data_IF_519894017418
#
_entry.id   IF_519894017418
#
_cell.length_a   1.000
_cell.length_b   1.000
_cell.length_c   1.000
_cell.angle_alpha   90.00
_cell.angle_beta   90.00
_cell.angle_gamma   90.00
#
_symmetry.space_group_name_H-M   'P 1'
#
loop_
_entity.id
_entity.type
_entity.pdbx_description
1 polymer ?
#
# COMPACT_ATOMS: atom_id res chain seq x y z
N UNK A 1 22.79 -14.38 9.55
CA UNK A 1 21.92 -15.02 10.74
C UNK A 1 20.29 -14.09 9.91
N UNK A 2 19.16 -14.61 9.68
CA UNK A 2 18.10 -14.09 9.23
C UNK A 2 17.56 -12.77 10.34
N UNK A 3 17.02 -11.61 9.62
CA UNK A 3 16.59 -10.63 10.36
C UNK A 3 15.37 -10.49 9.98
N UNK A 4 14.47 -9.84 10.71
CA UNK A 4 12.62 -9.09 10.46
C UNK A 4 13.06 -7.69 10.80
N UNK A 5 12.51 -6.55 9.95
CA UNK A 5 12.91 -5.46 9.70
C UNK A 5 11.83 -4.97 9.92
N UNK A 6 11.16 -3.99 10.56
CA UNK A 6 9.67 -3.05 10.24
C UNK A 6 10.75 -1.47 9.47
N UNK A 7 10.01 -1.60 8.81
CA UNK A 7 10.03 -0.24 7.69
C UNK A 7 9.42 0.99 7.60
N UNK A 8 9.44 1.92 7.26
CA UNK A 8 8.42 3.49 6.94
C UNK A 8 9.47 3.92 6.12
N UNK A 9 8.46 4.83 5.33
CA UNK A 9 9.11 5.53 3.79
C UNK A 9 8.21 6.20 3.57
N UNK A 10 8.54 7.68 2.88
CA UNK A 10 7.97 8.13 2.42
C UNK A 10 8.29 7.84 0.72
N UNK A 11 7.72 7.24 -0.04
CA UNK A 11 7.79 7.26 -1.42
C UNK A 11 7.68 8.09 -2.05
N UNK A 12 7.33 9.31 -1.99
CA UNK A 12 7.30 10.07 -3.13
C UNK A 12 8.15 10.40 -4.33
N UNK A 13 9.23 9.80 -4.24
CA UNK A 13 10.61 10.51 -5.08
C UNK A 13 11.38 8.70 -5.38
N UNK A 14 10.65 7.66 -5.04
CA UNK A 14 11.42 6.20 -5.32
C UNK A 14 10.18 5.89 -6.37
N UNK A 15 11.12 5.13 -7.38
CA UNK A 15 10.24 4.15 -8.48
C UNK A 15 9.60 2.85 -7.66
N UNK A 16 8.99 3.20 -6.20
CA UNK A 16 8.75 1.81 -5.96
C UNK A 16 9.67 1.46 -4.76
N UNK A 17 8.90 -0.11 -4.09
CA UNK A 17 9.96 -0.87 -3.22
C UNK A 17 10.45 -1.63 -4.00
N UNK A 18 10.56 -2.56 -5.04
CA UNK A 18 11.33 -3.39 -5.96
C UNK A 18 12.87 -2.85 -6.48
N UNK A 19 13.90 -3.23 -6.28
CA UNK A 19 15.08 -2.70 -6.43
C UNK A 19 15.69 -3.51 -8.55
N UNK A 20 15.81 -2.03 -8.87
CA UNK A 20 15.69 -1.92 -9.78
C UNK A 20 17.51 -1.15 -10.30
N UNK A 21 17.89 -1.32 -11.76
CA UNK A 21 19.10 -0.55 -12.31
C UNK A 21 18.83 0.78 -12.74
N UNK A 22 19.97 1.78 -12.40
CA UNK A 22 19.82 3.11 -12.39
C UNK A 22 18.34 4.25 -12.17
N UNK A 23 17.84 3.31 -11.38
CA UNK A 23 16.76 4.25 -10.37
C UNK A 23 16.94 3.74 -8.45
N UNK A 24 16.31 5.25 -7.84
CA UNK A 24 16.61 4.97 -6.90
C UNK A 24 14.96 4.29 -6.42
N UNK A 25 14.74 3.26 -5.94
CA UNK A 25 14.03 2.04 -5.01
C UNK A 25 14.38 1.87 -3.31
N UNK A 26 13.39 1.64 -2.40
CA UNK A 26 13.28 1.33 -1.13
C UNK A 26 14.69 0.53 -1.31
N UNK A 27 14.15 -0.74 -1.59
CA UNK A 27 14.98 -1.92 -1.78
C UNK A 27 16.10 -2.03 -1.85
N UNK A 28 16.39 -1.06 -2.60
CA UNK A 28 18.07 -1.04 -3.39
C UNK A 28 18.64 0.03 -2.20
N UNK A 29 18.44 1.15 -1.74
CA UNK A 29 18.61 2.06 -0.54
C UNK A 29 19.05 1.18 0.93
N UNK A 30 18.36 0.13 0.97
CA UNK A 30 18.21 -1.03 2.07
C UNK A 30 19.91 -1.95 1.98
N UNK A 31 19.73 -2.71 0.76
CA UNK A 31 20.19 -2.89 0.14
C UNK A 31 21.39 -2.70 0.22
N UNK A 32 21.85 -1.59 -0.09
CA UNK A 32 23.11 -0.75 -0.49
C UNK A 32 23.47 -0.39 1.16
N UNK A 33 22.79 0.13 2.07
CA UNK A 33 23.20 0.65 3.24
C UNK A 33 23.62 -1.07 3.93
N UNK A 34 22.83 -2.05 3.93
CA UNK A 34 23.24 -3.26 4.75
C UNK A 34 24.75 -3.78 4.26
N UNK A 35 24.65 -4.03 2.54
CA UNK A 35 25.70 -4.35 1.94
C UNK A 35 27.24 -3.51 2.66
N UNK A 36 26.80 -2.87 2.69
CA UNK A 36 28.17 -1.60 3.42
C UNK A 36 28.64 -2.09 4.90
N UNK A 37 27.62 -2.38 5.97
CA UNK A 37 27.86 -2.88 7.26
C UNK A 37 28.52 -4.30 6.99
N UNK A 38 28.10 -4.93 5.94
CA UNK A 38 28.35 -6.39 6.49
C UNK A 38 29.57 -6.76 5.30
N UNK A 39 30.33 -5.71 4.14
CA UNK A 39 31.11 -5.87 3.14
C UNK A 39 30.72 -7.00 2.24
N UNK A 40 29.38 -7.40 2.31
CA UNK A 40 28.74 -8.36 1.21
C UNK A 40 27.82 -8.09 0.64
N UNK A 41 27.47 -8.37 -0.45
CA UNK A 41 26.18 -8.57 -0.91
C UNK A 41 24.58 -8.97 -0.14
N UNK A 42 23.89 -7.94 -0.09
CA UNK A 42 22.77 -8.49 0.92
C UNK A 42 21.33 -8.46 -0.09
N UNK A 43 20.54 -9.04 -0.10
CA UNK A 43 19.27 -8.98 -0.22
C UNK A 43 18.38 -8.76 0.57
N UNK A 44 17.75 -7.98 0.41
CA UNK A 44 16.35 -7.98 1.10
C UNK A 44 14.70 -8.30 0.23
N UNK A 45 14.45 -9.05 1.18
CA UNK A 45 12.79 -9.53 0.57
C UNK A 45 11.86 -8.67 1.56
N UNK A 46 10.66 -7.98 1.12
CA UNK A 46 9.58 -7.03 1.56
C UNK A 46 8.45 -7.97 1.60
N UNK A 47 7.55 -7.92 2.61
CA UNK A 47 6.32 -8.32 2.27
C UNK A 47 5.81 -8.52 1.25
N UNK A 48 6.16 -7.16 0.26
CA UNK A 48 5.02 -7.21 -0.90
C UNK A 48 5.40 -5.88 -1.32
N UNK A 49 5.12 -6.04 -2.59
CA UNK A 49 6.06 -4.52 -3.61
C UNK A 49 4.83 -3.27 -3.51
N UNK A 50 5.43 -1.85 -3.21
CA UNK A 50 4.67 -0.95 -3.46
C UNK A 50 4.97 -0.14 -4.80
N UNK A 51 3.99 -0.07 -5.14
CA UNK A 51 4.10 0.90 -6.84
C UNK A 51 5.20 2.40 -6.05
N UNK A 52 5.28 3.05 -7.46
CA UNK A 52 6.06 4.22 -7.42
C UNK A 52 5.03 5.26 -6.67
N UNK A 53 5.57 5.85 -5.39
CA UNK A 53 5.13 7.34 -4.95
C UNK A 53 3.97 6.48 -4.00
N UNK A 54 3.81 5.40 -3.49
CA UNK A 54 3.06 4.98 -2.45
C UNK A 54 3.91 4.73 -1.11
N UNK A 55 3.62 5.02 -0.02
CA UNK A 55 4.05 5.11 1.32
C UNK A 55 4.10 3.92 2.20
N UNK A 56 5.16 3.93 3.12
CA UNK A 56 4.55 3.30 4.03
C UNK A 56 4.85 3.43 5.81
N UNK A 57 4.21 2.98 6.57
CA UNK A 57 4.39 3.43 8.00
C UNK A 57 4.77 1.98 8.82
N UNK A 58 4.59 0.59 7.97
CA UNK A 58 5.38 -0.57 8.33
C UNK A 58 5.09 -1.70 7.35
N UNK A 59 5.94 -1.42 6.56
CA UNK A 59 6.50 -2.70 5.22
C UNK A 59 7.12 -3.38 6.69
N UNK A 60 7.14 -4.90 6.40
CA UNK A 60 8.13 -5.38 6.91
C UNK A 60 8.99 -6.25 5.53
N UNK A 61 10.45 -6.35 5.90
CA UNK A 61 11.42 -6.98 5.40
C UNK A 61 12.15 -8.35 5.92
N UNK A 62 12.41 -9.13 5.20
CA UNK A 62 13.59 -9.96 6.09
C UNK A 62 15.04 -9.81 5.24
N UNK A 63 16.03 -9.94 5.82
CA UNK A 63 17.40 -10.46 4.99
C UNK A 63 18.26 -11.37 5.52
N UNK A 64 19.25 -12.14 5.16
CA UNK A 64 20.60 -12.81 5.89
C UNK A 64 21.35 -11.36 5.68
N UNK A 65 21.62 -11.18 7.26
CA UNK A 65 23.33 -10.27 7.72
C UNK A 65 24.24 -11.50 8.14
N UNK A 66 25.45 -11.09 7.83
CA UNK A 66 26.40 -11.61 8.58
C UNK A 66 27.03 -10.67 9.50
N UNK A 67 27.12 -10.17 10.49
CA UNK A 67 27.07 -9.20 11.34
C UNK A 67 27.04 -9.87 12.95
N UNK A 68 28.10 -9.20 13.41
CA UNK A 68 27.96 -9.42 15.11
C UNK A 68 27.55 -8.15 16.18
N UNK A 69 26.77 -7.45 15.51
CA UNK A 69 26.06 -6.66 15.95
C UNK A 69 25.00 -6.65 16.43
N UNK A 70 24.32 -6.01 17.39
CA UNK A 70 22.95 -6.21 18.11
C UNK A 70 21.92 -5.89 17.19
N UNK A 71 20.58 -6.47 17.26
CA UNK A 71 19.65 -5.21 16.54
C UNK A 71 19.34 -3.96 16.76
N UNK A 72 19.91 -3.69 17.92
CA UNK A 72 19.83 -1.99 18.06
C UNK A 72 20.96 -1.67 17.42
N UNK A 73 21.92 -2.18 16.98
CA UNK A 73 23.10 -1.31 16.65
C UNK A 73 22.87 -1.29 14.97
N UNK A 74 22.30 -2.41 14.57
CA UNK A 74 21.86 -2.68 13.22
C UNK A 74 21.15 -1.80 13.08
N UNK A 75 19.96 -1.23 13.81
CA UNK A 75 18.90 -0.27 13.44
C UNK A 75 19.89 1.04 13.71
N UNK A 76 20.70 1.13 14.40
CA UNK A 76 21.23 2.76 14.71
C UNK A 76 21.77 3.13 13.31
N UNK A 77 22.71 1.63 13.30
CA UNK A 77 24.04 1.78 11.98
C UNK A 77 22.69 2.26 10.16
N UNK A 78 21.75 1.17 10.53
CA UNK A 78 20.95 1.94 8.83
C UNK A 78 20.45 3.14 9.31
N UNK A 79 19.97 3.79 9.67
CA UNK A 79 19.23 4.83 10.32
C UNK A 79 20.36 6.24 10.09
N UNK A 80 21.46 5.80 10.27
CA UNK A 80 22.63 6.79 10.17
C UNK A 80 23.56 6.95 8.64
N UNK A 81 23.22 6.40 8.14
CA UNK A 81 23.21 5.48 6.28
C UNK A 81 22.11 5.67 5.64
N UNK A 82 21.01 5.68 5.80
CA UNK A 82 19.47 6.16 5.09
C UNK A 82 19.46 7.33 5.09
N UNK A 83 18.98 7.56 3.57
CA UNK A 83 17.91 8.89 3.63
C UNK A 83 17.22 9.07 4.99
N UNK A 84 16.29 10.26 5.08
CA UNK A 84 16.03 10.94 6.04
C UNK A 84 14.19 11.09 5.90
N UNK A 85 13.81 10.08 4.53
CA UNK A 85 12.45 9.60 4.00
C UNK A 85 12.64 7.71 4.14
N UNK A 86 13.80 7.15 4.51
CA UNK A 86 13.56 5.80 5.04
C UNK A 86 13.80 5.49 6.52
N UNK A 87 12.88 4.75 7.34
CA UNK A 87 13.63 4.61 8.67
C UNK A 87 13.21 3.15 9.04
N UNK A 88 13.89 2.66 9.64
CA UNK A 88 14.04 0.95 9.91
C UNK A 88 13.86 1.53 11.50
N UNK A 89 12.17 0.90 12.19
CA UNK A 89 11.57 0.87 12.74
C UNK A 89 11.98 -0.24 14.12
N UNK A 90 12.27 -1.15 13.45
CA UNK A 90 12.57 -2.42 14.58
C UNK A 90 13.64 -3.40 13.61
N UNK A 91 14.30 -4.11 14.60
CA UNK A 91 15.14 -5.15 13.92
C UNK A 91 14.80 -6.23 15.23
N UNK A 92 14.86 -7.29 14.37
CA UNK A 92 14.44 -8.31 15.06
C UNK A 92 15.20 -9.69 14.77
N UNK A 93 16.10 -10.56 15.39
CA UNK A 93 16.65 -11.85 14.92
C UNK A 93 15.29 -12.56 14.44
N UNK A 94 15.29 -13.48 13.49
CA UNK A 94 14.04 -14.07 12.60
C UNK A 94 14.73 -15.57 12.69
N UNK A 95 13.63 -16.56 12.40
CA UNK A 95 13.61 -18.08 12.05
C UNK A 95 14.73 -18.08 11.13
N UNK A 96 15.37 -18.99 10.55
CA UNK A 96 16.25 -18.98 8.77
C UNK A 96 15.33 -19.55 7.71
N UNK A 97 13.84 -19.89 8.53
CA UNK A 97 12.59 -20.16 7.35
C UNK A 97 11.76 -19.28 7.52
N UNK A 98 12.22 -18.03 8.14
CA UNK A 98 11.14 -16.53 7.98
C UNK A 98 11.22 -16.28 6.25
N UNK A 99 10.18 -15.83 5.85
CA UNK A 99 10.18 -15.08 4.53
C UNK A 99 8.98 -13.77 4.82
N UNK A 100 9.44 -12.65 4.52
CA UNK A 100 8.68 -11.85 5.18
C UNK A 100 7.34 -11.66 4.07
N UNK A 101 7.28 -12.04 2.86
CA UNK A 101 5.91 -12.37 1.93
C UNK A 101 5.34 -13.49 2.23
N UNK A 102 6.12 -14.58 2.38
CA UNK A 102 5.50 -15.64 1.97
C UNK A 102 4.66 -16.24 3.39
N UNK A 103 5.11 -14.86 5.00
CA UNK A 103 4.30 -16.07 6.01
C UNK A 103 3.61 -14.65 6.39
N UNK A 104 3.32 -13.70 5.65
CA UNK A 104 2.64 -12.96 5.83
C UNK A 104 0.59 -13.19 5.68
N UNK A 105 -0.09 -12.83 6.64
CA UNK A 105 -1.32 -13.31 6.76
C UNK A 105 -2.56 -12.27 6.71
N UNK A 106 -1.69 -11.09 6.60
CA UNK A 106 -2.56 -10.00 6.37
C UNK A 106 -1.89 -8.46 6.09
N UNK A 107 -2.68 -7.60 5.20
CA UNK A 107 -2.06 -6.57 4.98
C UNK A 107 -3.12 -5.25 5.50
N UNK A 108 -2.61 -4.27 5.90
CA UNK A 108 -3.98 -3.14 6.22
C UNK A 108 -3.37 -2.20 5.63
N UNK A 109 -3.88 -1.31 3.96
CA UNK A 109 -3.33 -0.10 3.65
C UNK A 109 -4.62 0.70 4.02
N UNK A 110 -4.24 2.26 3.62
CA UNK A 110 -5.03 3.12 4.16
C UNK A 110 -4.47 4.43 2.95
N UNK A 111 -6.16 4.41 1.78
CA UNK A 111 -6.04 5.57 0.85
C UNK A 111 -6.77 6.94 1.55
N UNK A 112 -6.31 7.85 1.35
CA UNK A 112 -6.50 9.64 1.77
C UNK A 112 -6.66 10.36 0.40
N UNK A 113 -7.80 10.88 0.90
CA UNK A 113 -8.40 11.60 -0.07
C UNK A 113 -8.96 12.92 1.05
N UNK A 114 -8.82 13.98 -0.03
CA UNK A 114 -9.26 15.20 0.49
C UNK A 114 -9.95 15.89 -0.17
N UNK A 115 -11.55 16.32 0.52
CA UNK A 115 -12.49 17.28 0.20
C UNK A 115 -12.53 18.63 0.24
N UNK A 116 -11.95 18.93 1.28
CA UNK A 116 -12.02 20.36 2.08
C UNK A 116 -12.06 21.24 1.45
N UNK A 117 -12.10 22.93 1.41
CA UNK A 117 -12.33 24.02 0.55
C UNK A 117 -10.56 24.44 1.24
N UNK A 118 -10.09 24.11 1.85
CA UNK A 118 -8.61 24.58 1.93
C UNK A 118 -7.58 23.59 1.39
N UNK A 119 -6.38 24.31 0.88
CA UNK A 119 -5.16 23.00 0.41
C UNK A 119 -4.97 22.69 1.83
N UNK A 120 -5.16 21.46 1.80
CA UNK A 120 -3.68 20.26 3.15
C UNK A 120 -2.25 20.95 2.56
N UNK A 121 -1.57 21.20 2.51
CA UNK A 121 -0.51 22.05 2.48
C UNK A 121 0.27 20.70 3.05
N UNK A 122 0.91 20.46 4.20
CA UNK A 122 1.46 19.40 5.02
C UNK A 122 1.10 18.40 4.47
N UNK A 123 -0.08 18.06 4.41
CA UNK A 123 -0.21 16.62 4.08
C UNK A 123 -0.39 16.47 2.48
N UNK A 124 -0.28 17.41 1.38
CA UNK A 124 -0.50 17.53 0.10
C UNK A 124 0.47 16.31 -0.31
N UNK A 125 1.36 15.48 -0.09
CA UNK A 125 2.33 14.50 -0.64
C UNK A 125 1.67 13.16 0.14
N UNK A 126 0.78 13.03 0.87
CA UNK A 126 -0.47 11.95 1.42
C UNK A 126 -1.53 11.49 0.86
N UNK A 127 -1.58 12.59 0.59
CA UNK A 127 -3.36 12.81 0.24
C UNK A 127 -4.06 13.11 -1.06
N UNK A 128 -4.69 12.96 -2.05
CA UNK A 128 -5.19 12.79 -2.97
C UNK A 128 -6.36 13.95 -2.88
N UNK A 129 -6.31 15.00 -3.27
CA UNK A 129 -7.25 16.57 -3.12
C UNK A 129 -7.80 15.95 -4.45
N UNK A 130 -8.76 15.89 -4.04
CA UNK A 130 -10.01 15.03 -5.41
C UNK A 130 -10.01 16.58 -6.43
N UNK A 131 -9.69 16.55 -7.79
CA UNK A 131 -10.14 17.66 -9.14
C UNK A 131 -11.97 17.88 -9.20
N UNK A 132 -11.91 19.06 -9.65
CA UNK A 132 -13.38 19.48 -9.57
C UNK A 132 -14.26 18.07 -10.74
N UNK A 133 -13.39 17.71 -11.05
CA UNK A 133 -14.31 16.13 -12.00
C UNK A 133 -14.21 15.65 -11.47
N UNK A 134 -13.65 14.92 -10.45
CA UNK A 134 -14.08 13.79 -9.35
C UNK A 134 -15.26 13.93 -8.34
N UNK A 135 -15.33 15.39 -8.24
CA UNK A 135 -16.32 16.31 -7.61
C UNK A 135 -17.52 16.28 -8.50
N UNK A 136 -17.74 16.37 -9.93
CA UNK A 136 -18.54 17.15 -10.54
C UNK A 136 -18.59 18.48 -10.75
N UNK A 137 -17.44 18.79 -10.45
CA UNK A 137 -17.42 20.44 -10.35
C UNK A 137 -18.03 20.85 -8.58
N UNK A 138 -18.28 20.54 -8.32
CA UNK A 138 -18.77 20.82 -6.57
C UNK A 138 -17.77 20.51 -5.73
N UNK A 139 -16.79 21.71 -5.62
CA UNK A 139 -15.89 21.32 -4.62
C UNK A 139 -16.29 20.76 -3.07
N UNK A 140 -17.49 21.73 -2.83
CA UNK A 140 -17.87 21.15 -1.05
C UNK A 140 -19.13 19.85 -1.70
N UNK A 141 -18.62 19.05 -2.51
CA UNK A 141 -19.90 18.36 -2.70
C UNK A 141 -19.27 16.97 -1.88
N UNK A 142 -19.58 16.58 -0.46
CA UNK A 142 -19.24 15.12 -0.17
C UNK A 142 -19.92 14.10 -1.03
N UNK A 143 -19.25 12.71 -1.12
CA UNK A 143 -19.13 11.86 -1.47
C UNK A 143 -20.48 10.77 -0.65
N UNK A 144 -21.21 10.13 -1.40
CA UNK A 144 -22.29 9.56 -0.43
C UNK A 144 -21.17 8.53 -0.16
N UNK A 145 -21.09 8.79 1.37
CA UNK A 145 -20.24 7.87 2.18
C UNK A 145 -21.03 6.14 2.42
N UNK A 146 -22.87 6.11 2.90
CA UNK A 146 -23.37 5.33 2.81
C UNK A 146 -23.55 4.51 1.72
N UNK A 147 -23.34 4.94 0.41
CA UNK A 147 -23.59 4.51 -0.68
C UNK A 147 -22.25 3.61 -1.07
N UNK A 148 -21.11 4.19 -0.75
CA UNK A 148 -19.52 4.21 -0.65
C UNK A 148 -19.17 2.56 0.44
N UNK A 149 -19.80 3.05 1.34
CA UNK A 149 -19.74 1.63 2.45
C UNK A 149 -20.74 0.15 2.40
N UNK A 150 -21.97 0.81 1.02
CA UNK A 150 -22.48 -0.46 1.20
C UNK A 150 -21.85 -1.14 -0.29
N UNK A 151 -21.55 -0.77 -1.09
CA UNK A 151 -20.15 -0.89 -2.18
C UNK A 151 -18.90 -1.50 -1.89
N UNK A 152 -18.82 -1.02 -0.31
CA UNK A 152 -17.25 -1.69 -0.18
C UNK A 152 -17.94 -3.14 0.48
N UNK A 153 -19.14 -3.25 0.68
CA UNK A 153 -19.53 -4.66 1.72
C UNK A 153 -19.59 -5.96 0.68
N UNK A 154 -20.03 -5.54 -0.79
CA UNK A 154 -19.68 -6.49 -1.25
C UNK A 154 -18.62 -6.76 -2.16
N UNK A 155 -17.50 -6.54 -1.54
CA UNK A 155 -15.93 -6.46 -1.84
C UNK A 155 -15.06 -7.32 -0.89
N UNK A 156 -15.91 -7.57 0.44
CA UNK A 156 -15.14 -8.54 2.07
C UNK A 156 -16.03 -9.95 1.49
N UNK A 157 -14.71 -10.45 1.72
CA UNK A 157 -14.76 -12.26 1.37
C UNK A 157 -13.97 -12.80 0.36
N UNK A 158 -13.96 -13.65 0.09
CA UNK A 158 -12.88 -14.61 -0.85
C UNK A 158 -13.49 -13.96 -2.20
N UNK A 159 -12.87 -13.31 -3.03
CA UNK A 159 -13.47 -13.24 -4.44
C UNK A 159 -12.16 -13.25 -5.58
N UNK A 160 -12.61 -13.13 -6.67
CA UNK A 160 -11.65 -13.10 -8.12
C UNK A 160 -11.62 -11.85 -8.30
N UNK A 161 -10.51 -10.96 -7.72
CA UNK A 161 -10.41 -9.82 -7.97
C UNK A 161 -9.48 -9.01 -9.31
N UNK A 162 -9.91 -9.87 -10.20
CA UNK A 162 -9.45 -9.75 -11.86
C UNK A 162 -9.59 -8.20 -12.31
N UNK A 163 -10.92 -7.96 -11.74
CA UNK A 163 -11.14 -6.26 -12.60
C UNK A 163 -10.35 -5.18 -11.96
N UNK A 164 -10.07 -5.48 -10.47
CA UNK A 164 -9.37 -4.80 -9.98
C UNK A 164 -8.06 -5.04 -9.95
N UNK A 165 -7.42 -5.43 -10.80
CA UNK A 165 -5.67 -6.03 -11.07
C UNK A 165 -5.31 -5.16 -12.43
N UNK A 166 -4.05 -4.25 -11.63
CA UNK A 166 -3.79 -3.05 -13.03
C UNK A 166 -2.66 -4.28 -13.99
N UNK A 167 -2.56 -5.48 -13.70
CA UNK A 167 -1.98 -5.98 -14.76
C UNK A 167 -3.01 -7.28 -15.38
N UNK A 168 -3.18 -6.94 -16.55
CA UNK A 168 -4.07 -7.62 -17.36
C UNK A 168 -3.53 -9.18 -18.01
N UNK A 169 -2.24 -9.32 -17.96
CA UNK A 169 -1.39 -10.60 -18.38
C UNK A 169 -1.11 -11.23 -17.06
N UNK A 170 -1.42 -11.13 -16.21
CA UNK A 170 -1.29 -12.01 -14.84
C UNK A 170 -1.93 -13.00 -14.75
N UNK A 171 -0.60 -14.34 -14.88
CA UNK A 171 -0.61 -16.02 -15.15
C UNK A 171 -0.89 -16.63 -13.69
N UNK A 172 -0.72 -15.75 -12.43
CA UNK A 172 -0.93 -15.76 -11.21
C UNK A 172 -2.33 -15.77 -10.77
N UNK A 173 -3.36 -16.39 -9.67
CA UNK A 173 -4.08 -16.27 -8.74
C UNK A 173 -4.23 -14.68 -8.79
N UNK A 174 -6.02 -14.66 -9.12
CA UNK A 174 -6.42 -13.05 -8.68
C UNK A 174 -7.14 -13.10 -7.50
N UNK A 175 -7.03 -14.93 -6.93
CA UNK A 175 -8.41 -14.65 -5.92
C UNK A 175 -7.89 -14.19 -4.52
N UNK A 176 -8.21 -13.39 -4.13
CA UNK A 176 -8.13 -12.42 -2.69
C UNK A 176 -9.37 -12.83 -1.73
N UNK A 177 -8.60 -12.14 -0.49
CA UNK A 177 -9.38 -12.47 0.32
C UNK A 177 -9.57 -10.73 1.10
N UNK A 178 -10.56 -10.20 1.44
CA UNK A 178 -10.43 -9.06 1.60
C UNK A 178 -11.34 -9.17 3.33
N UNK A 179 -11.00 -9.02 3.94
CA UNK A 179 -11.44 -9.23 5.42
C UNK A 179 -12.30 -8.27 6.30
N UNK A 180 -11.64 -6.50 5.89
CA UNK A 180 -12.52 -5.21 6.22
C UNK A 180 -12.07 -4.39 5.05
N UNK A 181 -13.48 -3.33 5.01
CA UNK A 181 -12.93 -2.04 4.44
C UNK A 181 -13.78 -1.40 5.16
N UNK A 182 -13.20 -0.14 5.89
CA UNK A 182 -13.78 1.07 6.70
C UNK A 182 -13.94 2.73 5.74
N UNK A 183 -14.55 2.96 5.91
CA UNK A 183 -14.87 4.31 4.85
C UNK A 183 -14.95 5.25 6.27
N UNK A 184 -14.78 6.26 6.31
CA UNK A 184 -14.61 7.24 7.23
C UNK A 184 -14.45 8.83 6.29
N UNK A 185 -15.15 9.75 6.77
CA UNK A 185 -14.57 11.21 6.52
C UNK A 185 -14.65 12.28 7.93
N UNK A 186 -13.37 12.93 8.31
CA UNK A 186 -12.83 13.62 9.61
C UNK A 186 -12.36 14.70 9.05
N UNK A 187 -13.09 15.82 8.94
CA UNK A 187 -12.31 17.25 8.83
C UNK A 187 -11.76 17.47 7.31
N UNK A 188 -12.71 17.16 6.24
CA UNK A 188 -12.63 17.12 5.41
C UNK A 188 -11.55 16.20 4.43
N UNK A 189 -11.19 15.39 5.39
CA UNK A 189 -10.42 13.94 4.84
C UNK A 189 -11.05 12.44 4.87
N UNK A 190 -11.15 11.81 3.72
CA UNK A 190 -11.82 10.83 3.31
C UNK A 190 -10.80 9.93 3.40
N UNK A 191 -11.54 8.97 4.36
CA UNK A 191 -9.91 7.38 4.50
C UNK A 191 -10.81 6.31 4.31
N UNK A 192 -9.94 5.32 3.42
CA UNK A 192 -10.59 4.58 3.36
C UNK A 192 -9.66 3.04 3.61
N UNK A 193 -9.47 2.51 4.64
CA UNK A 193 -8.34 1.43 4.82
C UNK A 193 -8.66 0.06 4.31
N UNK A 194 -8.22 -0.68 4.03
CA UNK A 194 -8.45 -1.93 3.88
C UNK A 194 -7.48 -3.04 3.81
N UNK A 195 -8.19 -3.73 4.84
CA UNK A 195 -7.66 -5.04 5.41
C UNK A 195 -7.80 -6.90 4.83
N UNK A 196 -6.76 -7.06 4.30
CA UNK A 196 -7.19 -8.78 3.33
C UNK A 196 -5.31 -9.68 3.19
N UNK A 197 -5.57 -10.70 2.86
CA UNK A 197 -4.86 -11.58 3.06
C UNK A 197 -3.72 -11.32 1.90
N UNK A 198 -3.76 -10.12 1.17
CA UNK A 198 -2.82 -9.43 -0.02
C UNK A 198 -3.37 -8.79 -0.82
N UNK A 199 -3.23 -8.06 -1.69
CA UNK A 199 -3.69 -7.06 -2.61
C UNK A 199 -2.75 -7.30 -3.95
N UNK A 200 -3.54 -7.22 -5.09
CA UNK A 200 -2.98 -7.34 -6.67
C UNK A 200 -2.21 -6.08 -6.87
N UNK A 201 -1.44 -6.32 -7.78
CA UNK A 201 -0.93 -4.77 -8.46
C UNK A 201 -1.93 -3.92 -8.45
N UNK A 202 -2.04 -2.46 -8.23
CA UNK A 202 -2.91 -1.46 -8.07
C UNK A 202 -4.25 -1.71 -7.63
N UNK A 203 -4.56 -2.65 -6.82
CA UNK A 203 -5.68 -3.34 -6.17
C UNK A 203 -6.44 -2.55 -5.65
N UNK A 204 -5.78 -1.71 -4.12
CA UNK A 204 -6.66 -0.82 -3.26
C UNK A 204 -6.65 0.55 -4.10
N UNK A 205 -5.80 1.01 -5.72
CA UNK A 205 -6.08 2.44 -5.99
C UNK A 205 -7.38 1.85 -6.66
N UNK A 206 -7.29 1.12 -7.89
CA UNK A 206 -8.42 1.22 -8.43
C UNK A 206 -9.84 0.74 -7.32
N UNK A 207 -9.77 -0.09 -6.54
CA UNK A 207 -10.91 0.03 -5.40
C UNK A 207 -11.25 1.35 -4.57
N UNK A 208 -10.47 1.85 -4.47
CA UNK A 208 -10.50 3.63 -4.06
C UNK A 208 -11.11 4.22 -5.13
N UNK A 209 -10.98 4.15 -6.26
CA UNK A 209 -11.31 4.85 -7.52
C UNK A 209 -12.23 4.19 -7.95
N UNK A 210 -13.08 3.42 -7.94
CA UNK A 210 -14.29 2.40 -8.21
C UNK A 210 -15.26 2.91 -7.29
N UNK A 211 -15.13 2.84 -5.36
CA UNK A 211 -15.99 3.41 -4.85
C UNK A 211 -15.93 4.62 -4.70
N UNK A 212 -15.42 5.61 -5.22
CA UNK A 212 -15.35 7.45 -5.21
C UNK A 212 -16.34 7.05 -6.40
N UNK A 213 -16.37 6.79 -7.67
CA UNK A 213 -17.58 5.94 -8.47
C UNK A 213 -18.67 5.86 -7.98
N UNK A 214 -18.73 5.31 -7.05
CA UNK A 214 -19.89 5.44 -6.24
C UNK A 214 -20.94 6.29 -5.14
N UNK A 215 -19.60 6.47 -5.22
CA UNK A 215 -19.88 8.05 -3.87
C UNK A 215 -20.62 8.94 -4.68
N UNK A 216 -20.07 9.77 -5.98
CA UNK A 216 -20.40 10.55 -6.70
C UNK A 216 -21.48 10.17 -7.33
N UNK A 217 -22.35 9.31 -7.05
CA UNK A 217 -23.23 8.57 -7.89
C UNK A 217 -23.03 8.27 -9.96
N UNK A 218 -21.70 8.44 -9.91
CA UNK A 218 -21.83 7.48 -11.69
C UNK A 218 -21.59 5.78 -11.48
N UNK A 219 -21.53 5.09 -10.28
CA UNK A 219 -22.12 3.93 -10.32
C UNK A 219 -22.96 3.61 -8.97
N UNK A 220 -23.69 2.49 -9.47
CA UNK A 220 -24.72 2.00 -8.00
C UNK A 220 -23.95 0.96 -7.34
N UNK A 221 -24.27 1.01 -5.85
CA UNK A 221 -23.49 0.26 -4.61
C UNK A 221 -23.61 -1.41 -5.36
N UNK A 222 -24.72 -1.82 -6.19
CA UNK A 222 -24.74 -3.05 -6.44
C UNK A 222 -24.45 -3.57 -7.86
N UNK A 223 -23.53 -2.39 -8.62
CA UNK A 223 -22.62 -3.03 -9.92
C UNK A 223 -21.12 -3.42 -9.19
N UNK A 224 -20.78 -3.47 -7.82
CA UNK A 224 -19.77 -3.81 -7.64
C UNK A 224 -20.10 -5.92 -7.91
N UNK A 225 -20.69 -6.65 -7.72
CA UNK A 225 -21.12 -7.26 -8.40
C UNK A 225 -21.41 -7.75 -9.70
N UNK A 226 -21.35 -7.40 -10.27
CA UNK A 226 -21.31 -7.13 -11.51
C UNK A 226 -19.98 -7.00 -12.32
N UNK A 227 -18.74 -5.77 -11.70
CA UNK A 227 -17.62 -5.77 -11.43
C UNK A 227 -17.01 -7.12 -11.60
N UNK A 228 -17.45 -7.69 -10.22
CA UNK A 228 -16.53 -8.58 -9.69
C UNK A 228 -16.86 -9.89 -10.70
N UNK A 229 -17.98 -9.92 -11.09
CA UNK A 229 -18.19 -11.03 -12.13
C UNK A 229 -17.61 -10.94 -13.50
N UNK A 230 -17.53 -9.66 -13.74
CA UNK A 230 -16.82 -9.34 -15.12
C UNK A 230 -15.49 -10.12 -15.48
N UNK A 231 -14.62 -9.94 -14.56
CA UNK A 231 -13.36 -9.96 -14.78
C UNK A 231 -12.80 -9.12 -15.76
N UNK A 232 -13.05 -7.93 -16.01
CA UNK A 232 -12.87 -6.90 -16.46
C UNK A 232 -12.01 -5.68 -16.30
N UNK A 233 -10.89 -5.42 -16.33
CA UNK A 233 -10.60 -4.06 -15.86
C UNK A 233 -11.31 -2.70 -15.82
N UNK A 234 -12.01 -3.02 -17.44
CA UNK A 234 -13.00 -1.83 -17.96
C UNK A 234 -14.03 -1.52 -17.11
N UNK A 235 -14.38 -2.33 -16.30
CA UNK A 235 -15.89 -2.34 -15.57
C UNK A 235 -15.89 -1.67 -13.93
N UNK A 236 -14.55 -1.39 -13.43
CA UNK A 236 -13.84 -0.93 -12.63
C UNK A 236 -13.53 0.48 -12.82
N UNK A 237 -13.78 1.41 -11.68
CA UNK A 237 -13.46 2.74 -11.81
C UNK A 237 -11.69 3.01 -12.18
N UNK A 238 -11.73 4.10 -12.02
CA UNK A 238 -10.17 4.83 -12.54
C UNK A 238 -9.38 4.19 -11.38
N UNK A 239 -7.70 4.20 -11.89
CA UNK A 239 -6.75 3.95 -10.65
C UNK A 239 -6.41 5.53 -10.09
N UNK A 240 -6.84 5.22 -8.50
CA UNK A 240 -6.22 6.63 -8.00
C UNK A 240 -4.94 6.63 -7.69
N UNK A 241 -4.36 7.91 -7.55
CA UNK A 241 -3.28 8.32 -7.53
C UNK A 241 -2.47 7.66 -6.65
N UNK A 242 -0.94 7.30 -6.56
CA UNK A 242 -0.20 6.25 -5.64
C UNK A 242 -0.11 7.07 -4.15
N UNK A 243 -0.09 8.57 -4.60
CA UNK A 243 0.45 9.35 -2.96
C UNK A 243 -0.67 9.34 -2.60
N UNK A 244 -1.60 8.89 -2.30
CA UNK A 244 -3.08 9.20 -1.04
C UNK A 244 -2.74 7.50 -0.56
N UNK A 245 -1.82 6.50 -0.96
CA UNK A 245 -1.94 5.04 -0.62
C UNK A 245 -0.56 5.00 0.13
N UNK A 246 -0.85 4.08 1.51
CA UNK A 246 -0.32 4.16 2.75
C UNK A 246 -0.22 2.52 2.83
N UNK A 247 0.98 1.72 3.33
CA UNK A 247 0.69 0.45 3.89
C UNK A 247 1.59 0.82 5.52
N UNK A 248 0.02 0.50 5.79
CA UNK A 248 -0.17 0.47 7.64
C UNK A 248 0.64 -0.56 8.22
N UNK A 249 -0.02 -1.48 8.08
CA UNK A 249 1.02 -2.79 8.55
C UNK A 249 0.61 -4.24 7.83
N UNK A 250 1.61 -5.10 8.47
CA UNK A 250 1.63 -6.37 8.10
C UNK A 250 1.48 -6.93 9.14
N UNK A 251 0.88 -8.36 8.60
CA UNK A 251 0.45 -9.54 10.03
C UNK A 251 1.06 -10.31 9.90
N UNK A 252 1.25 -10.84 10.91
CA UNK A 252 1.87 -12.90 10.92
C UNK A 252 1.37 -13.26 11.85
N UNK A 253 1.13 -14.48 12.02
CA UNK A 253 0.70 -15.27 12.75
C UNK A 253 1.08 -15.69 13.91
N UNK A 254 0.89 -15.61 14.76
CA UNK A 254 1.54 -15.78 16.15
C UNK A 254 1.82 -17.08 16.43
#
# INVERSE_FOLDING_TARGET
MNYRLTISYDGTRYHGWESKKEVDTIEGKLEAVFARMTEQDVKIHGAGRTDAGVHAMGMVANGFLDTTLTPEKIKAYANHYLPDDICVREVSGASERFHARLNAKGKVYQYTCYIGDEKPVFERLYTWVLPEWVTNGTPDRMPDIEAMQKAAGYLIGTHDFKSFCGNNKMKKSTVRTIYDITIAEEEGYLRMTFHGNGFLQNMVRILTGTLLEVGYGRMHAEDMETVLASRDRQMAGPTAPPHGLMLLEVEYGV
#
